data_IF_839227858600
#
_entry.id   IF_839227858600
#
_cell.length_a   1.000
_cell.length_b   1.000
_cell.length_c   1.000
_cell.angle_alpha   90.00
_cell.angle_beta   90.00
_cell.angle_gamma   90.00
#
_symmetry.space_group_name_H-M   'P 1'
#
loop_
_entity.id
_entity.type
_entity.pdbx_description
1 polymer ?
#
# COMPACT_ATOMS: atom_id res chain seq x y z
N UNK A 1 -31.24 -4.80 -14.23
CA UNK A 1 -30.06 -5.24 -13.35
C UNK A 1 -29.37 -5.17 -14.22
N UNK A 2 -29.15 -6.19 -15.36
CA UNK A 2 -27.78 -6.18 -16.10
C UNK A 2 -27.40 -4.58 -16.46
N UNK A 3 -28.00 -4.15 -17.36
CA UNK A 3 -28.02 -2.33 -17.69
C UNK A 3 -26.61 -1.83 -16.84
N UNK A 4 -26.55 -1.84 -15.46
CA UNK A 4 -26.33 -1.27 -14.42
C UNK A 4 -24.84 -1.73 -14.00
N UNK A 5 -24.95 -2.92 -14.59
CA UNK A 5 -23.62 -3.90 -13.61
C UNK A 5 -22.77 -3.58 -15.39
N UNK A 6 -23.73 -3.61 -16.15
CA UNK A 6 -22.31 -3.30 -17.56
C UNK A 6 -21.94 -2.11 -17.73
N UNK A 7 -22.66 -0.96 -16.84
CA UNK A 7 -22.35 0.11 -17.32
C UNK A 7 -22.90 1.28 -18.28
N UNK A 8 -24.27 0.67 -19.02
CA UNK A 8 -25.03 1.15 -19.84
C UNK A 8 -25.83 1.74 -19.21
N UNK A 9 -26.15 3.15 -19.00
CA UNK A 9 -26.97 3.64 -18.72
C UNK A 9 -28.01 4.75 -19.74
N UNK A 10 -28.82 4.22 -20.56
CA UNK A 10 -29.05 5.10 -21.76
C UNK A 10 -31.02 5.13 -21.71
N UNK A 11 -31.33 4.01 -20.50
CA UNK A 11 -32.69 3.86 -20.20
C UNK A 11 -32.95 4.92 -19.19
N UNK A 12 -34.36 5.82 -19.51
CA UNK A 12 -34.65 6.94 -17.93
C UNK A 12 -34.29 7.06 -17.16
N UNK A 13 -34.67 5.20 -16.35
CA UNK A 13 -34.52 4.70 -15.18
C UNK A 13 -33.58 5.40 -14.36
N UNK A 14 -32.03 5.46 -15.43
CA UNK A 14 -30.98 5.69 -14.59
C UNK A 14 -30.40 7.25 -14.55
N UNK A 15 -31.65 8.19 -15.07
CA UNK A 15 -31.67 9.72 -15.20
C UNK A 15 -30.69 10.30 -15.58
N UNK A 16 -29.89 11.54 -15.18
CA UNK A 16 -28.79 12.39 -15.26
C UNK A 16 -27.69 12.32 -13.93
N UNK A 17 -26.46 12.21 -14.43
CA UNK A 17 -25.18 11.37 -13.53
C UNK A 17 -25.09 12.73 -12.73
N UNK A 18 -25.71 13.75 -13.12
CA UNK A 18 -25.71 15.56 -12.15
C UNK A 18 -26.62 15.59 -11.42
N UNK A 19 -27.86 14.44 -11.25
CA UNK A 19 -28.83 14.34 -10.44
C UNK A 19 -28.37 12.93 -9.31
N UNK A 20 -28.40 13.20 -8.10
CA UNK A 20 -28.23 12.95 -6.67
C UNK A 20 -29.56 11.32 -7.09
N UNK A 21 -30.05 11.61 -7.49
CA UNK A 21 -31.24 10.45 -8.02
C UNK A 21 -30.68 9.34 -8.94
N UNK A 22 -29.72 10.23 -10.21
CA UNK A 22 -29.36 9.18 -10.82
C UNK A 22 -27.81 8.95 -10.64
N UNK A 23 -27.11 9.46 -10.33
CA UNK A 23 -26.02 8.98 -9.87
C UNK A 23 -26.52 7.77 -8.88
N UNK A 24 -26.96 8.07 -8.11
CA UNK A 24 -27.72 6.97 -7.05
C UNK A 24 -27.66 5.39 -7.80
N UNK A 25 -28.40 5.65 -8.75
CA UNK A 25 -28.58 4.63 -9.77
C UNK A 25 -28.07 3.94 -10.56
N UNK A 26 -26.50 4.06 -10.45
CA UNK A 26 -25.49 3.73 -11.17
C UNK A 26 -24.58 3.11 -10.86
N UNK A 27 -24.84 1.67 -10.80
CA UNK A 27 -23.75 0.82 -9.68
C UNK A 27 -22.33 0.91 -10.15
N UNK A 28 -22.29 0.08 -11.35
CA UNK A 28 -20.81 0.91 -11.63
C UNK A 28 -19.84 1.77 -11.19
N UNK A 29 -20.55 2.81 -11.67
CA UNK A 29 -19.93 4.36 -11.03
C UNK A 29 -20.03 4.33 -9.97
N UNK A 30 -21.09 4.04 -9.39
CA UNK A 30 -20.35 3.89 -7.98
C UNK A 30 -19.44 3.26 -7.28
N UNK A 31 -20.05 1.82 -7.54
CA UNK A 31 -18.55 0.76 -7.31
C UNK A 31 -17.45 1.54 -7.32
N UNK A 32 -16.95 2.43 -9.42
CA UNK A 32 -15.85 2.59 -9.26
C UNK A 32 -15.20 3.68 -8.27
N UNK A 33 -16.15 4.82 -8.03
CA UNK A 33 -15.87 5.52 -7.28
C UNK A 33 -15.45 5.31 -5.89
N UNK A 34 -16.12 3.98 -5.26
CA UNK A 34 -15.74 3.57 -3.99
C UNK A 34 -14.50 3.06 -4.28
N UNK A 35 -14.46 2.18 -5.03
CA UNK A 35 -13.03 1.32 -5.48
C UNK A 35 -12.02 2.63 -5.24
N UNK A 36 -12.02 4.25 -6.19
CA UNK A 36 -11.07 5.11 -5.97
C UNK A 36 -10.67 5.59 -4.32
N UNK A 37 -11.91 5.70 -3.47
CA UNK A 37 -12.20 6.27 -2.03
C UNK A 37 -11.21 5.51 -1.06
N UNK A 38 -11.38 4.16 -1.81
CA UNK A 38 -10.66 2.88 -0.65
C UNK A 38 -8.86 2.55 -1.47
N UNK A 39 -8.61 3.53 -2.42
CA UNK A 39 -7.17 2.91 -2.85
C UNK A 39 -6.77 4.44 -2.10
N UNK A 40 -7.40 5.63 -2.19
CA UNK A 40 -6.40 6.82 -1.27
C UNK A 40 -6.80 6.57 0.39
N UNK A 41 -7.71 5.71 0.72
CA UNK A 41 -8.01 5.43 2.21
C UNK A 41 -6.90 4.71 2.41
N UNK A 42 -6.13 3.56 1.52
CA UNK A 42 -4.99 2.50 1.93
C UNK A 42 -3.47 3.28 1.47
N UNK A 43 -3.63 4.41 1.29
CA UNK A 43 -2.32 5.19 0.65
C UNK A 43 -2.54 5.98 1.89
N UNK A 44 -3.45 6.80 2.56
CA UNK A 44 -3.25 7.63 3.83
C UNK A 44 -3.56 6.61 5.38
N UNK A 45 -4.72 5.64 5.31
CA UNK A 45 -4.36 4.82 6.48
C UNK A 45 -4.42 3.68 6.39
N UNK A 46 -3.66 3.28 5.14
CA UNK A 46 -2.86 1.64 5.37
C UNK A 46 -1.76 1.62 5.81
N UNK A 47 -0.89 2.63 6.75
CA UNK A 47 0.35 2.17 7.50
C UNK A 47 -0.27 2.32 8.71
N UNK A 48 0.11 1.32 9.69
CA UNK A 48 -0.25 1.96 11.24
C UNK A 48 0.66 2.47 11.72
N UNK A 49 2.14 2.78 11.78
CA UNK A 49 2.59 3.97 11.77
C UNK A 49 3.12 4.46 10.65
N UNK A 50 2.91 5.75 10.64
CA UNK A 50 3.68 6.94 9.70
C UNK A 50 5.29 7.57 10.23
N UNK A 51 6.34 7.11 9.16
CA UNK A 51 7.70 7.65 9.18
C UNK A 51 7.81 8.91 9.00
N UNK A 52 8.39 10.06 10.19
CA UNK A 52 8.60 11.26 9.49
C UNK A 52 10.10 11.61 9.92
N UNK A 53 11.13 12.34 8.99
CA UNK A 53 12.06 12.77 9.64
C UNK A 53 12.34 13.65 10.12
N UNK A 54 11.46 14.61 10.72
CA UNK A 54 11.46 15.70 11.62
C UNK A 54 9.85 15.87 11.96
N UNK A 55 9.47 16.19 13.47
CA UNK A 55 8.55 16.60 13.63
C UNK A 55 7.83 17.86 12.86
N UNK A 56 6.66 17.95 12.46
CA UNK A 56 5.72 19.40 11.92
C UNK A 56 6.15 20.28 12.73
N UNK A 57 6.11 21.36 12.81
CA UNK A 57 6.30 22.44 13.69
C UNK A 57 4.77 22.56 14.49
N UNK A 58 3.40 22.31 13.63
CA UNK A 58 2.08 22.64 14.04
C UNK A 58 1.92 21.63 15.09
N UNK A 59 1.64 21.81 16.46
CA UNK A 59 1.29 20.62 17.38
C UNK A 59 0.17 19.72 17.10
N UNK A 60 -0.36 20.22 15.97
CA UNK A 60 -2.04 19.70 15.94
C UNK A 60 -1.93 17.87 15.51
N UNK A 61 -0.63 18.37 14.20
CA UNK A 61 -0.32 16.98 13.95
C UNK A 61 0.86 15.76 14.90
N UNK A 62 1.16 16.48 16.17
CA UNK A 62 1.81 15.76 17.56
C UNK A 62 0.75 15.02 17.78
N UNK A 63 -0.53 15.43 17.92
CA UNK A 63 -2.00 14.69 18.54
C UNK A 63 -1.87 13.45 18.25
N UNK A 64 -1.92 12.75 16.69
CA UNK A 64 -2.08 11.77 16.57
C UNK A 64 -1.02 10.57 16.14
N UNK A 65 -1.08 9.52 17.23
CA UNK A 65 -0.35 9.05 17.87
C UNK A 65 0.19 7.96 16.84
N UNK A 66 -0.19 7.68 15.99
CA UNK A 66 0.05 7.11 14.83
C UNK A 66 1.60 7.46 13.96
N UNK A 67 1.93 9.00 14.04
CA UNK A 67 3.02 9.25 13.95
C UNK A 67 4.06 9.43 14.69
N UNK A 68 5.33 8.57 14.20
CA UNK A 68 6.09 8.59 14.77
C UNK A 68 7.59 8.95 14.22
N UNK A 69 8.50 9.53 14.71
CA UNK A 69 9.28 10.13 14.17
C UNK A 69 10.74 8.78 13.98
N UNK A 70 11.22 8.87 12.69
CA UNK A 70 12.11 7.89 11.87
C UNK A 70 13.05 7.33 12.67
N UNK A 71 14.12 7.85 13.60
CA UNK A 71 14.72 8.12 14.63
C UNK A 71 14.38 6.69 15.99
N UNK A 72 13.00 7.53 15.97
CA UNK A 72 12.87 6.78 17.64
C UNK A 72 12.21 5.17 17.11
N UNK A 73 11.45 5.24 16.07
CA UNK A 73 11.14 3.70 15.13
C UNK A 73 12.27 2.70 14.93
N UNK A 74 13.49 3.02 15.02
CA UNK A 74 14.77 2.86 14.56
C UNK A 74 14.69 1.96 15.96
N UNK A 75 15.21 2.89 16.72
CA UNK A 75 15.27 2.37 18.26
C UNK A 75 14.07 1.71 19.12
N UNK A 76 13.24 1.42 18.56
CA UNK A 76 11.63 0.83 18.72
C UNK A 76 12.35 -0.66 18.49
N UNK A 77 12.82 -1.02 16.96
CA UNK A 77 12.76 -2.03 16.30
C UNK A 77 13.71 -2.92 16.86
N UNK A 78 15.03 -1.93 16.98
CA UNK A 78 16.59 -2.75 18.02
C UNK A 78 16.10 -3.57 18.72
N UNK A 79 15.00 -3.39 19.52
CA UNK A 79 15.20 -4.36 20.64
C UNK A 79 14.66 -5.40 19.97
N UNK A 80 13.65 -5.71 19.51
CA UNK A 80 12.96 -6.70 18.67
C UNK A 80 14.04 -7.42 17.86
N UNK A 81 14.83 -6.89 17.11
CA UNK A 81 16.01 -7.32 16.19
C UNK A 81 16.90 -8.24 16.83
N UNK A 82 17.35 -7.45 18.52
CA UNK A 82 18.54 -7.76 18.96
C UNK A 82 17.90 -9.31 19.55
N UNK A 83 16.78 -9.25 19.96
CA UNK A 83 16.01 -10.60 20.78
C UNK A 83 15.87 -12.11 19.36
N UNK A 84 15.63 -11.36 18.30
CA UNK A 84 14.84 -12.21 17.51
C UNK A 84 16.88 -12.74 16.66
N UNK A 85 17.86 -12.28 17.27
CA UNK A 85 18.66 -12.94 16.58
C UNK A 85 18.78 -14.42 16.98
N UNK A 86 18.83 -15.38 16.59
CA UNK A 86 19.14 -16.73 16.68
C UNK A 86 19.15 -17.88 15.54
N UNK A 87 19.22 -17.71 14.10
CA UNK A 87 19.44 -18.54 13.08
C UNK A 87 19.93 -17.32 11.84
N UNK A 88 20.89 -15.90 11.60
CA UNK A 88 21.56 -15.85 11.20
C UNK A 88 23.14 -15.73 11.15
N UNK A 89 23.97 -15.79 9.95
CA UNK A 89 25.67 -15.51 10.06
C UNK A 89 25.68 -13.87 10.65
N UNK A 90 26.45 -14.23 11.49
CA UNK A 90 27.76 -12.69 11.40
C UNK A 90 27.62 -11.85 10.47
N UNK A 91 26.94 -10.33 10.98
CA UNK A 91 26.74 -9.78 9.30
C UNK A 91 25.62 -8.95 8.76
N UNK A 92 24.23 -10.76 9.03
CA UNK A 92 23.11 -10.63 8.49
C UNK A 92 21.85 -10.38 9.21
N UNK A 93 21.00 -9.59 8.75
CA UNK A 93 20.04 -9.35 9.08
C UNK A 93 18.64 -9.91 8.83
N UNK A 94 17.62 -10.59 10.45
CA UNK A 94 16.63 -11.25 9.95
C UNK A 94 15.69 -10.93 9.00
N UNK A 95 15.34 -12.45 7.98
CA UNK A 95 13.92 -11.97 7.05
C UNK A 95 12.77 -11.48 7.82
N UNK A 96 12.81 -13.36 9.34
CA UNK A 96 11.96 -13.02 10.11
C UNK A 96 11.13 -11.53 10.45
N UNK A 97 12.04 -10.59 11.00
CA UNK A 97 11.30 -9.36 11.33
C UNK A 97 11.29 -8.46 10.61
N UNK A 98 11.20 -8.58 9.37
CA UNK A 98 10.91 -7.78 8.34
C UNK A 98 9.41 -8.12 7.95
N UNK A 99 8.98 -9.30 8.23
CA UNK A 99 7.78 -10.04 8.25
C UNK A 99 6.81 -9.40 9.37
N UNK A 100 7.58 -9.13 10.25
CA UNK A 100 7.03 -8.92 11.42
C UNK A 100 6.44 -7.82 11.48
N UNK A 101 7.31 -6.67 11.04
CA UNK A 101 7.26 -5.34 11.10
C UNK A 101 5.98 -4.69 10.15
N UNK A 102 6.42 -5.60 8.89
CA UNK A 102 5.32 -5.67 7.76
C UNK A 102 4.04 -5.71 8.31
N UNK A 103 3.96 -7.31 9.03
CA UNK A 103 2.19 -7.04 9.65
C UNK A 103 2.09 -6.44 10.17
N UNK A 104 2.73 -5.93 11.65
CA UNK A 104 2.46 -4.63 12.41
C UNK A 104 1.90 -3.34 11.36
N UNK A 105 2.77 -2.73 10.57
CA UNK A 105 2.25 -2.51 9.77
C UNK A 105 0.64 -1.92 9.33
N UNK A 106 0.46 -3.35 8.43
CA UNK A 106 -0.69 -3.60 7.27
C UNK A 106 -1.61 -4.08 8.51
N UNK A 107 -1.72 -3.98 10.14
CA UNK A 107 -3.04 -3.87 10.63
C UNK A 107 -4.12 -3.55 10.15
N UNK A 108 -4.27 -1.96 9.79
CA UNK A 108 -5.51 -1.25 9.30
C UNK A 108 -6.49 -2.03 8.46
N UNK A 109 -5.32 -2.71 7.39
CA UNK A 109 -6.00 -2.97 6.28
C UNK A 109 -7.25 -3.70 6.23
N UNK A 110 -7.95 -4.77 7.22
CA UNK A 110 -8.97 -5.51 7.58
C UNK A 110 -9.77 -4.16 7.99
N UNK A 111 -10.03 -3.56 8.84
CA UNK A 111 -11.04 -2.24 8.61
C UNK A 111 -11.41 -1.86 7.46
N UNK A 112 -10.15 -1.03 6.88
CA UNK A 112 -10.38 -0.81 5.56
C UNK A 112 -11.01 -1.59 4.18
N UNK A 113 -11.28 -2.80 4.66
CA UNK A 113 -11.77 -3.61 3.61
C UNK A 113 -12.94 -4.09 3.97
N UNK A 114 -13.55 -3.60 5.17
CA UNK A 114 -14.58 -4.35 5.85
C UNK A 114 -15.58 -3.12 5.69
N UNK A 115 -14.55 -1.83 5.80
CA UNK A 115 -15.82 -0.65 5.40
C UNK A 115 -15.97 -0.44 3.92
N UNK A 116 -15.32 -0.67 2.62
CA UNK A 116 -15.29 -0.87 1.50
C UNK A 116 -16.22 -2.23 0.64
N UNK A 117 -16.62 -3.09 1.74
CA UNK A 117 -17.09 -4.06 1.37
C UNK A 117 -18.63 -3.44 1.66
N UNK A 118 -18.60 -3.21 3.00
CA UNK A 118 -20.47 -2.64 3.33
C UNK A 118 -20.27 -1.47 1.84
N UNK A 119 -19.58 -0.38 1.92
CA UNK A 119 -20.19 0.48 1.25
C UNK A 119 -20.49 -0.07 -0.45
N UNK A 120 -19.71 -1.45 -0.88
CA UNK A 120 -20.40 -1.97 -2.34
C UNK A 120 -21.68 -2.70 -1.80
N UNK A 121 -21.70 -2.78 -0.78
CA UNK A 121 -22.54 -3.97 -0.36
C UNK A 121 -23.89 -3.13 -0.02
N UNK A 122 -24.01 -2.15 0.54
CA UNK A 122 -24.79 -0.85 0.30
C UNK A 122 -25.68 -0.49 -0.83
N UNK A 123 -24.22 -0.09 -1.47
CA UNK A 123 -24.56 0.32 -3.02
C UNK A 123 -25.28 -0.62 -3.76
N UNK A 124 -24.97 -1.54 -3.54
CA UNK A 124 -26.22 -2.57 -4.36
C UNK A 124 -27.50 -2.87 -3.58
N UNK A 125 -27.41 -2.51 -3.10
CA UNK A 125 -28.81 -2.92 -2.25
C UNK A 125 -29.75 -1.56 -2.71
N UNK A 126 -29.43 -0.51 -2.21
CA UNK A 126 -29.87 0.89 -2.84
C UNK A 126 -30.56 0.51 -4.23
N UNK A 127 -29.09 0.25 -5.10
CA UNK A 127 -29.43 -0.39 -7.12
C UNK A 127 -30.81 -1.18 -6.97
N UNK A 128 -30.61 -2.03 -6.04
CA UNK A 128 -31.47 -3.72 -6.29
C UNK A 128 -32.75 -2.94 -6.00
N UNK A 129 -32.81 -2.39 -4.93
CA UNK A 129 -34.47 -1.85 -4.03
C UNK A 129 -35.14 -0.70 -5.15
N UNK A 130 -34.20 0.03 -5.91
CA UNK A 130 -34.37 1.05 -6.68
C UNK A 130 -35.00 0.66 -8.19
N UNK A 131 -34.24 -0.62 -8.45
CA UNK A 131 -35.26 -0.84 -9.63
C UNK A 131 -36.02 -2.30 -9.65
N UNK A 132 -36.47 -3.20 -8.52
CA UNK A 132 -37.80 -3.68 -8.15
C UNK A 132 -38.84 -2.77 -7.89
N UNK A 133 -38.44 -1.98 -7.31
CA UNK A 133 -39.46 -0.44 -6.87
C UNK A 133 -39.89 0.35 -8.46
N UNK A 134 -38.99 0.35 -9.37
CA UNK A 134 -39.49 1.17 -11.09
C UNK A 134 -40.08 0.22 -11.77
N UNK A 135 -40.14 -1.62 -11.37
CA UNK A 135 -40.47 -2.05 -12.78
C UNK A 135 -41.48 -3.25 -12.03
N UNK A 136 -41.39 -3.67 -10.82
CA UNK A 136 -42.86 -4.25 -9.39
C UNK A 136 -44.20 -3.71 -9.02
N UNK A 137 -45.30 -4.49 -9.12
CA UNK A 137 -45.70 -3.52 -8.69
C UNK A 137 -45.93 -3.27 -6.85
N UNK A 138 -46.51 -2.52 -6.23
CA UNK A 138 -46.09 -2.01 -4.72
C UNK A 138 -46.58 -2.89 -3.77
N UNK A 139 -47.12 -4.23 -4.11
CA UNK A 139 -47.24 -5.25 -3.36
C UNK A 139 -46.86 -6.08 -3.16
N UNK A 140 -46.08 -6.08 -4.40
CA UNK A 140 -45.09 -7.59 -4.99
C UNK A 140 -43.42 -7.31 -4.64
N UNK A 141 -43.38 -5.71 -4.62
CA UNK A 141 -41.54 -5.63 -3.54
C UNK A 141 -41.41 -6.12 -2.70
N UNK A 142 -41.81 -6.02 -1.70
CA UNK A 142 -41.24 -6.67 -0.52
C UNK A 142 -41.19 -8.59 -0.82
N UNK A 143 -41.51 -8.77 -1.38
CA UNK A 143 -41.44 -10.46 -1.81
C UNK A 143 -40.35 -10.74 -2.70
N UNK A 144 -40.39 -9.87 -3.43
CA UNK A 144 -39.23 -10.01 -4.73
C UNK A 144 -37.60 -9.47 -3.94
N UNK A 145 -37.47 -8.67 -2.67
CA UNK A 145 -36.30 -8.23 -2.38
C UNK A 145 -35.92 -9.00 -1.21
N UNK A 146 -37.11 -9.65 -0.40
CA UNK A 146 -36.96 -10.87 0.41
C UNK A 146 -36.49 -12.44 -0.51
N UNK A 147 -36.64 -12.70 -1.61
CA UNK A 147 -36.11 -13.32 -2.75
C UNK A 147 -34.74 -13.37 -3.01
N UNK A 148 -34.36 -12.09 -3.64
CA UNK A 148 -32.81 -11.45 -3.90
C UNK A 148 -32.07 -11.26 -2.56
N UNK A 149 -32.81 -11.06 -1.77
CA UNK A 149 -31.95 -10.70 -0.37
C UNK A 149 -30.88 -12.81 -0.23
N UNK A 150 -31.86 -13.13 0.33
CA UNK A 150 -31.52 -14.89 0.44
C UNK A 150 -30.70 -15.40 -0.84
N UNK A 151 -30.96 -14.73 -2.39
CA UNK A 151 -29.81 -15.36 -3.02
C UNK A 151 -28.69 -14.72 -3.62
N UNK A 152 -28.90 -13.66 -2.77
CA UNK A 152 -27.23 -13.09 -2.35
C UNK A 152 -26.21 -13.48 -1.56
N UNK A 153 -26.60 -14.24 -0.44
CA UNK A 153 -25.57 -14.71 0.31
C UNK A 153 -24.64 -15.04 -0.47
N UNK A 154 -24.79 -15.99 -1.38
CA UNK A 154 -23.50 -16.52 -1.93
C UNK A 154 -22.46 -15.41 -2.11
N UNK A 155 -23.07 -14.66 -3.02
CA UNK A 155 -22.51 -13.65 -3.59
C UNK A 155 -21.70 -13.08 -2.70
N UNK A 156 -21.94 -12.80 -1.64
CA UNK A 156 -21.63 -11.70 -0.22
C UNK A 156 -20.43 -13.26 0.03
N UNK A 157 -20.18 -14.33 0.30
CA UNK A 157 -19.52 -15.02 0.92
C UNK A 157 -18.54 -14.63 -0.48
N UNK A 158 -18.40 -15.07 -1.63
CA UNK A 158 -17.64 -15.21 -2.46
C UNK A 158 -16.62 -13.49 -2.83
N UNK A 159 -17.35 -13.06 -2.68
CA UNK A 159 -16.80 -11.43 -2.13
C UNK A 159 -16.07 -11.60 -0.64
N UNK A 160 -16.25 -12.08 -0.11
CA UNK A 160 -15.54 -12.36 1.42
C UNK A 160 -14.43 -13.26 1.32
N UNK A 161 -13.99 -14.02 0.22
CA UNK A 161 -13.21 -14.89 0.00
C UNK A 161 -12.10 -14.49 -0.87
N UNK A 162 -12.91 -13.66 -2.17
CA UNK A 162 -11.72 -12.90 -2.22
C UNK A 162 -10.72 -11.67 -1.47
N UNK A 163 -11.81 -10.90 -0.53
CA UNK A 163 -11.07 -10.10 0.10
C UNK A 163 -10.23 -10.96 1.02
N UNK A 164 -9.98 -12.18 1.03
CA UNK A 164 -9.38 -12.91 2.15
C UNK A 164 -8.56 -13.49 1.57
N UNK A 165 -8.33 -13.77 0.23
CA UNK A 165 -7.36 -14.30 -1.10
C UNK A 165 -6.52 -13.26 -1.20
N UNK A 166 -6.96 -11.83 -1.18
CA UNK A 166 -6.37 -10.92 -1.59
C UNK A 166 -5.32 -10.04 -0.19
N UNK A 167 -6.06 -10.39 0.88
CA UNK A 167 -5.18 -10.22 2.31
C UNK A 167 -4.59 -10.77 2.82
N UNK A 168 -4.56 -12.25 2.43
CA UNK A 168 -3.57 -13.59 2.93
C UNK A 168 -2.11 -13.45 3.11
N UNK A 169 -2.02 -13.02 1.77
CA UNK A 169 -0.18 -13.46 1.47
C UNK A 169 0.57 -12.05 2.46
N UNK A 170 -0.25 -10.72 2.65
CA UNK A 170 0.29 -9.77 3.33
C UNK A 170 0.13 -9.71 4.63
N UNK A 171 -0.79 -10.41 5.13
CA UNK A 171 -1.15 -10.70 6.41
C UNK A 171 -0.29 -11.86 7.49
N UNK A 172 -0.10 -12.86 6.42
CA UNK A 172 0.45 -14.41 6.73
C UNK A 172 1.74 -14.78 6.18
N UNK A 173 2.17 -14.40 4.71
CA UNK A 173 3.00 -14.05 4.76
C UNK A 173 4.47 -13.82 4.78
N UNK A 174 5.23 -14.15 4.09
CA UNK A 174 6.80 -13.46 3.64
C UNK A 174 6.30 -11.47 2.73
N UNK A 175 7.19 -10.88 2.93
CA UNK A 175 6.98 -9.86 1.71
C UNK A 175 7.82 -10.32 0.94
N UNK A 176 7.39 -10.33 -0.23
CA UNK A 176 8.11 -10.66 -1.47
C UNK A 176 7.87 -9.78 -2.73
N UNK A 177 8.81 -8.41 -2.53
CA UNK A 177 8.74 -7.59 -3.96
C UNK A 177 9.56 -7.53 -4.99
N UNK A 178 9.39 -7.82 -6.68
CA UNK A 178 10.07 -7.49 -7.81
C UNK A 178 10.14 -6.21 -8.24
N UNK A 179 9.26 -5.45 -7.65
CA UNK A 179 9.12 -3.80 -7.74
C UNK A 179 10.60 -2.98 -7.80
N UNK A 180 11.31 -3.07 -9.21
CA UNK A 180 12.50 -2.50 -9.97
C UNK A 180 12.43 -0.80 -8.89
N UNK A 181 10.93 -0.41 -8.71
CA UNK A 181 11.27 1.09 -8.61
C UNK A 181 11.75 1.46 -7.05
N UNK A 182 11.23 -0.10 -6.28
CA UNK A 182 11.64 -0.14 -4.72
C UNK A 182 13.04 -0.20 -4.78
N UNK A 183 13.74 -1.37 -5.72
CA UNK A 183 15.11 -1.68 -5.38
C UNK A 183 16.02 -0.46 -5.97
N UNK A 184 15.52 0.43 -6.80
CA UNK A 184 16.05 1.55 -7.11
C UNK A 184 15.95 2.63 -5.91
N UNK A 185 14.72 2.80 -5.34
CA UNK A 185 14.65 3.80 -4.02
C UNK A 185 15.40 3.52 -3.03
N UNK A 186 15.76 1.97 -2.90
CA UNK A 186 16.55 1.83 -1.35
C UNK A 186 18.13 1.52 -2.14
N UNK A 187 18.60 1.73 -3.75
CA UNK A 187 19.61 1.54 -3.84
C UNK A 187 20.03 3.32 -4.18
N UNK A 188 18.97 4.44 -4.33
CA UNK A 188 19.46 5.93 -4.31
C UNK A 188 19.59 6.29 -2.63
N UNK A 189 18.62 5.96 -1.69
CA UNK A 189 19.00 6.03 -0.28
C UNK A 189 19.98 5.58 0.22
N UNK A 190 20.66 4.48 -0.22
CA UNK A 190 21.58 4.26 0.17
C UNK A 190 23.06 4.73 -0.05
N UNK A 191 23.06 4.87 -1.20
CA UNK A 191 24.08 6.54 -2.29
C UNK A 191 24.10 7.43 -1.27
N UNK A 192 22.89 8.00 -1.09
CA UNK A 192 22.57 9.14 -0.50
C UNK A 192 23.16 9.05 0.93
N UNK A 193 23.05 8.01 1.56
CA UNK A 193 23.84 8.00 2.97
C UNK A 193 25.16 7.72 2.96
N UNK A 194 25.84 6.82 2.17
CA UNK A 194 27.34 6.39 1.60
C UNK A 194 27.66 7.89 1.53
N UNK A 195 27.12 9.02 0.76
CA UNK A 195 27.46 10.06 0.24
C UNK A 195 27.92 11.14 1.04
N UNK A 196 26.71 11.28 2.58
CA UNK A 196 26.47 12.01 3.12
C UNK A 196 27.74 11.67 4.44
N UNK A 197 27.70 10.30 4.82
CA UNK A 197 29.43 9.95 5.30
C UNK A 197 30.45 10.04 5.05
N UNK A 198 30.36 9.90 3.62
CA UNK A 198 32.13 10.29 2.83
C UNK A 198 31.80 11.59 3.35
N UNK A 199 31.17 12.60 2.54
CA UNK A 199 31.31 14.18 2.70
C UNK A 199 31.60 14.62 4.27
N UNK A 200 30.84 14.08 5.44
CA UNK A 200 31.02 14.00 7.02
C UNK A 200 32.75 14.09 7.61
N UNK A 201 33.31 12.86 6.68
CA UNK A 201 34.48 12.08 6.47
C UNK A 201 35.55 12.99 5.94
N UNK A 202 34.83 13.59 4.83
CA UNK A 202 35.99 14.68 4.49
C UNK A 202 35.99 15.92 5.37
N UNK A 203 34.56 16.46 5.32
CA UNK A 203 34.93 17.50 6.62
C UNK A 203 36.00 17.75 7.57
N UNK A 204 35.72 16.19 8.37
CA UNK A 204 36.63 16.02 9.71
C UNK A 204 38.23 15.87 9.07
N UNK A 205 38.55 15.86 8.45
CA UNK A 205 39.41 15.74 7.73
C UNK A 205 40.49 16.72 6.99
N UNK A 206 39.73 17.51 6.31
CA UNK A 206 40.11 19.11 5.56
C UNK A 206 39.57 20.26 6.47
N UNK A 207 38.64 20.36 7.36
CA UNK A 207 38.06 21.40 8.15
C UNK A 207 36.66 21.89 7.10
N UNK A 208 35.96 22.11 8.18
CA UNK A 208 34.41 22.58 7.28
C UNK A 208 34.69 23.86 6.05
N UNK A 209 35.34 24.67 6.90
CA UNK A 209 35.96 25.80 5.70
C UNK A 209 36.54 25.64 4.72
N UNK A 210 37.81 24.93 4.69
CA UNK A 210 38.33 24.32 3.51
C UNK A 210 37.97 23.56 2.45
N UNK A 211 36.66 22.89 3.24
CA UNK A 211 36.15 22.27 2.30
C UNK A 211 35.15 23.04 1.42
N UNK A 212 34.51 24.07 1.93
CA UNK A 212 33.57 24.73 0.98
C UNK A 212 34.43 25.80 -0.07
N UNK A 213 35.80 26.17 0.44
CA UNK A 213 36.42 27.30 -0.27
C UNK A 213 37.14 26.30 -1.03
N UNK A 214 37.31 26.74 -2.30
CA UNK A 214 38.11 25.18 -2.91
C UNK A 214 39.71 25.87 -2.85
N UNK A 215 40.12 25.67 -1.64
CA UNK A 215 41.40 25.41 -1.20
C UNK A 215 42.54 24.78 -0.78
N UNK A 216 44.05 24.73 -1.25
CA UNK A 216 44.53 23.68 -1.41
C UNK A 216 45.01 22.99 0.24
N UNK A 217 44.60 22.14 0.30
CA UNK A 217 44.86 21.54 1.74
C UNK A 217 45.93 19.88 1.52
N UNK A 218 46.78 20.31 2.31
CA UNK A 218 48.04 19.03 2.70
C UNK A 218 47.41 17.98 3.18
N UNK A 219 47.48 16.51 2.57
CA UNK A 219 46.58 15.76 3.36
C UNK A 219 47.68 14.75 3.37
N UNK A 220 48.01 14.07 4.92
CA UNK A 220 48.70 12.74 4.68
C UNK A 220 47.95 11.56 3.96
N UNK A 221 48.47 10.76 3.11
CA UNK A 221 47.52 9.45 2.31
C UNK A 221 47.03 8.48 3.24
N UNK A 222 48.26 8.13 4.42
CA UNK A 222 48.26 7.23 5.29
C UNK A 222 46.62 8.07 6.30
N UNK A 223 46.69 8.75 6.43
CA UNK A 223 45.66 9.18 7.63
C UNK A 223 44.57 9.43 7.35
N UNK A 224 44.68 10.02 5.82
CA UNK A 224 42.80 9.66 4.94
C UNK A 224 42.46 8.18 4.12
N UNK A 225 43.58 7.78 4.25
CA UNK A 225 42.94 5.92 4.13
C UNK A 225 42.70 5.33 5.60
N UNK A 226 43.34 6.06 6.82
CA UNK A 226 43.14 5.31 7.41
C UNK A 226 41.56 5.89 8.00
N UNK A 227 41.23 6.93 8.30
CA UNK A 227 39.92 7.67 8.42
C UNK A 227 38.93 7.05 7.33
N UNK A 228 39.22 6.77 6.44
CA UNK A 228 38.06 6.28 5.42
C UNK A 228 38.42 4.78 5.80
N UNK A 229 39.24 3.97 5.93
CA UNK A 229 38.70 2.86 6.20
C UNK A 229 37.83 2.10 7.38
N UNK A 230 38.25 3.20 8.69
CA UNK A 230 37.62 3.05 9.84
C UNK A 230 36.02 3.24 9.65
N UNK A 231 35.85 3.73 8.60
CA UNK A 231 34.54 4.42 8.60
C UNK A 231 33.70 3.24 7.27
N UNK A 232 34.46 2.90 6.43
CA UNK A 232 34.49 1.72 5.59
C UNK A 232 34.08 0.35 6.48
N UNK A 233 34.51 -0.01 7.78
CA UNK A 233 34.74 -0.89 8.28
C UNK A 233 33.14 -1.28 9.62
N UNK A 234 33.04 0.14 9.94
CA UNK A 234 31.40 0.26 10.72
C UNK A 234 29.96 0.35 9.50
N UNK A 235 30.19 0.30 8.47
CA UNK A 235 29.35 0.12 7.33
C UNK A 235 29.21 -1.26 6.66
N UNK A 236 28.93 -2.24 7.80
CA UNK A 236 28.59 -3.55 7.76
C UNK A 236 27.37 -4.29 8.94
N UNK A 237 27.54 -3.87 9.99
CA UNK A 237 26.79 -3.83 11.38
C UNK A 237 25.67 -3.36 11.52
N UNK A 238 24.47 -2.94 10.44
CA UNK A 238 23.97 -1.22 10.65
C UNK A 238 22.53 -2.14 9.79
N UNK A 239 22.80 -2.97 8.72
CA UNK A 239 22.74 -3.47 7.16
C UNK A 239 21.47 -4.12 7.14
N UNK A 240 20.28 -3.65 7.77
CA UNK A 240 18.72 -3.74 7.05
C UNK A 240 17.81 -3.33 7.92
N UNK A 241 17.46 -2.31 7.38
CA UNK A 241 15.62 -2.19 7.61
C UNK A 241 15.77 -0.51 7.46
N UNK A 242 14.76 -0.32 6.33
CA UNK A 242 13.76 0.71 5.76
C UNK A 242 13.48 0.78 4.36
N UNK A 243 12.21 0.91 3.83
CA UNK A 243 11.26 0.78 4.15
C UNK A 243 10.54 -0.34 2.61
N UNK A 244 10.08 -1.24 2.68
CA UNK A 244 8.87 -1.86 1.38
C UNK A 244 7.97 -0.87 1.08
N UNK A 245 7.75 -0.48 1.43
CA UNK A 245 6.24 0.51 1.63
C UNK A 245 6.23 0.97 -0.03
N UNK A 246 7.31 1.96 -0.18
CA UNK A 246 7.12 2.82 -1.39
C UNK A 246 6.51 1.78 -2.70
N UNK A 247 7.38 0.62 -2.97
CA UNK A 247 6.78 -0.65 -3.63
C UNK A 247 5.13 -0.55 -3.17
N UNK A 248 5.00 -1.15 -2.46
CA UNK A 248 3.76 -1.53 -2.05
C UNK A 248 2.86 -0.84 -2.12
N UNK A 249 2.66 0.34 -2.44
CA UNK A 249 1.75 1.58 -2.52
C UNK A 249 1.71 1.89 -4.75
N UNK A 250 2.73 1.14 -5.05
CA UNK A 250 2.91 1.49 -6.52
C UNK A 250 2.48 0.06 -7.28
N UNK A 251 2.41 -1.15 -6.35
CA UNK A 251 1.94 -2.55 -6.84
C UNK A 251 0.23 -2.31 -6.70
N UNK A 252 -0.14 -1.70 -5.94
CA UNK A 252 -1.65 -1.84 -5.59
C UNK A 252 -2.85 -0.71 -7.07
N UNK A 253 -1.83 0.30 -7.64
CA UNK A 253 -2.23 0.80 -8.44
C UNK A 253 -2.31 0.04 -9.63
N UNK A 254 -1.15 -0.87 -10.18
CA UNK A 254 -1.10 -1.69 -11.21
C UNK A 254 -2.24 -2.92 -11.03
N UNK A 255 -2.87 -3.96 -9.69
CA UNK A 255 -3.57 -4.66 -9.62
C UNK A 255 -4.88 -4.11 -9.57
N UNK A 256 -4.89 -2.83 -9.34
CA UNK A 256 -6.46 -2.30 -9.04
C UNK A 256 -6.97 -1.66 -10.95
N UNK A 257 -5.75 -1.57 -11.81
CA UNK A 257 -6.09 -1.12 -12.96
C UNK A 257 -6.07 -2.42 -14.16
N UNK A 258 -5.43 -3.49 -13.55
CA UNK A 258 -5.78 -5.00 -14.00
C UNK A 258 -7.36 -4.80 -13.86
N UNK A 259 -7.81 -4.97 -12.86
CA UNK A 259 -9.29 -4.94 -12.72
C UNK A 259 -10.43 -4.37 -13.04
N UNK A 260 -10.24 -3.19 -13.71
CA UNK A 260 -11.34 -2.14 -14.41
C UNK A 260 -11.24 -2.86 -15.72
N UNK A 261 -10.17 -3.06 -16.48
CA UNK A 261 -9.97 -3.20 -18.15
C UNK A 261 -10.21 -4.52 -18.84
N UNK A 262 -11.13 -5.48 -18.35
CA UNK A 262 -11.29 -6.83 -19.00
C UNK A 262 -13.00 -7.29 -18.61
N UNK A 263 -13.72 -6.99 -19.64
CA UNK A 263 -14.97 -7.86 -19.64
C UNK A 263 -14.99 -9.03 -19.93
N UNK A 264 -15.60 -10.47 -19.59
CA UNK A 264 -15.60 -11.28 -19.91
C UNK A 264 -14.56 -12.43 -19.99
N UNK A 265 -15.15 -13.34 -18.98
CA UNK A 265 -15.27 -14.45 -19.31
C UNK A 265 -17.05 -15.01 -20.09
N UNK A 266 -16.77 -15.83 -20.96
CA UNK A 266 -16.71 -17.56 -20.55
C UNK A 266 -15.96 -18.16 -21.17
N UNK A 267 -15.48 -19.25 -20.07
CA UNK A 267 -14.94 -20.99 -20.59
C UNK A 267 -14.01 -21.43 -21.59
N UNK A 268 -13.38 -21.50 -21.52
CA UNK A 268 -12.19 -21.61 -22.16
C UNK A 268 -12.37 -22.26 -23.46
N UNK A 269 -11.26 -21.27 -24.24
CA UNK A 269 -11.22 -22.13 -25.70
C UNK A 269 -9.75 -21.18 -26.65
N UNK A 270 -8.90 -21.74 -26.37
CA UNK A 270 -7.72 -21.73 -27.22
C UNK A 270 -6.77 -20.78 -27.85
N UNK A 271 -5.93 -20.44 -27.74
CA UNK A 271 -4.87 -19.28 -28.24
C UNK A 271 -4.57 -19.13 -26.67
N UNK A 272 -3.20 -19.40 -25.75
CA UNK A 272 -2.04 -19.28 -26.31
C UNK A 272 -1.17 -20.31 -26.18
N UNK A 273 -0.97 -21.31 -26.55
CA UNK A 273 -0.02 -22.23 -27.21
C UNK A 273 -0.37 -22.40 -28.73
N UNK A 274 0.41 -23.01 -29.54
CA UNK A 274 1.96 -23.31 -29.93
C UNK A 274 3.10 -23.07 -30.53
N UNK A 275 4.14 -23.88 -30.64
CA UNK A 275 4.97 -23.60 -31.50
C UNK A 275 5.03 -23.17 -32.96
N UNK A 276 5.84 -22.04 -33.38
CA UNK A 276 6.83 -22.29 -34.12
C UNK A 276 8.25 -21.33 -33.99
#
# INVERSE_FOLDING_TARGET
MQATVDGKYSHQFFGSAKTDQGSRRRLRARVQYILENFAEDMRVHGQNRVLLDEMPEDEEIGVCSRYILRSDYIEEVKNPMKKSHGRELSGTSNPMIISELFKEQCKPWQGLVDKVREQVLHATDEVTNAIVTHVAAEDTVPGILSILRNARTNSIRDLDAKFETLLEPHLNGHPVTYDHYMTDNVQKAQERRRTQELEKAFRDLVGAENFKKGKKVALYPHDMFTKLKRRTEVGMQLYQTKPLWVSWVSNIRILVGVFLLLPREPEIAVLIYPAR
#
